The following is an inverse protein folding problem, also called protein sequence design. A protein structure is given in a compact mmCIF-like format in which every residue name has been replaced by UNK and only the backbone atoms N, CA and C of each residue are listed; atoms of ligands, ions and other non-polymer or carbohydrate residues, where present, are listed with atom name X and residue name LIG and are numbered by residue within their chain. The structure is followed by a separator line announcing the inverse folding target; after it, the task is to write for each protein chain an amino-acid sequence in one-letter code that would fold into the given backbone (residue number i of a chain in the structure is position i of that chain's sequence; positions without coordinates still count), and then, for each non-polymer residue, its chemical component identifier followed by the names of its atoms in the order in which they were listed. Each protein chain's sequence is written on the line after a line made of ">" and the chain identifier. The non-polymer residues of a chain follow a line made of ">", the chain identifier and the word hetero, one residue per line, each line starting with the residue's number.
data_IF_875992990984
#
_entry.id   IF_875992990984
#
_cell.length_a   1.000
_cell.length_b   1.000
_cell.length_c   1.000
_cell.angle_alpha   90.00
_cell.angle_beta   90.00
_cell.angle_gamma   90.00
#
_symmetry.space_group_name_H-M   'P 1'
#
loop_
_entity.id
_entity.type
_entity.pdbx_description
1 polymer ?
#
# COMPACT_ATOMS: atom_id res chain seq x y z
N UNK A 1 2.53 -5.61 1.00
CA UNK A 1 2.74 -4.58 1.91
C UNK A 1 3.96 -4.85 2.95
N UNK A 2 5.18 -3.86 2.60
CA UNK A 2 5.88 -3.29 4.10
C UNK A 2 5.73 -2.58 5.07
N UNK A 3 5.79 -2.60 5.84
CA UNK A 3 5.60 -1.32 6.98
C UNK A 3 7.41 -0.64 6.96
N UNK A 4 6.83 0.57 7.09
CA UNK A 4 7.57 1.28 7.52
C UNK A 4 8.67 1.84 6.99
N UNK A 5 8.95 1.30 5.07
CA UNK A 5 9.81 1.07 4.37
C UNK A 5 10.16 2.45 3.97
N UNK A 6 11.12 2.98 3.81
CA UNK A 6 11.27 4.48 3.48
C UNK A 6 11.77 4.07 1.96
N UNK A 7 11.44 5.22 0.87
CA UNK A 7 11.13 4.67 -0.36
C UNK A 7 12.94 4.84 -0.87
N UNK A 8 13.48 5.21 -0.34
CA UNK A 8 15.12 5.38 -0.42
C UNK A 8 16.01 4.14 -0.02
N UNK A 9 14.90 3.21 0.63
CA UNK A 9 16.11 1.58 1.35
C UNK A 9 15.78 0.86 0.20
N UNK A 10 15.09 1.12 -1.14
CA UNK A 10 14.78 0.08 -2.60
C UNK A 10 16.98 0.64 -3.00
N UNK A 11 17.18 -0.17 -3.95
CA UNK A 11 18.55 -0.34 -4.94
C UNK A 11 18.12 0.49 -5.61
N UNK A 12 16.80 0.17 -6.53
CA UNK A 12 15.84 0.31 -7.37
C UNK A 12 15.34 2.03 -7.61
N UNK A 13 15.59 2.62 -6.09
CA UNK A 13 15.32 4.25 -5.64
C UNK A 13 16.55 4.65 -5.14
N UNK A 14 18.09 3.90 -5.72
CA UNK A 14 19.05 4.89 -5.46
C UNK A 14 19.34 4.73 -3.79
N UNK A 15 19.51 3.13 -3.35
CA UNK A 15 20.11 3.17 -1.77
C UNK A 15 21.65 2.75 -1.90
N UNK A 16 22.52 3.17 -1.38
CA UNK A 16 23.75 3.11 -1.55
C UNK A 16 24.01 1.73 -0.39
N UNK A 17 22.61 1.84 0.62
CA UNK A 17 22.99 0.86 2.08
C UNK A 17 22.84 -0.06 2.35
N UNK A 18 21.28 -0.45 1.44
CA UNK A 18 20.52 -1.77 0.93
C UNK A 18 20.29 -2.56 -0.18
N UNK A 19 21.10 -3.72 -0.24
CA UNK A 19 20.80 -4.36 -1.88
C UNK A 19 19.90 -5.02 -1.59
N UNK A 20 18.77 -5.03 -2.95
CA UNK A 20 17.29 -5.18 -2.85
C UNK A 20 16.86 -6.05 -4.37
N UNK A 21 18.10 -7.50 -4.43
CA UNK A 21 18.10 -7.84 -5.76
C UNK A 21 16.67 -8.24 -6.10
N UNK A 22 15.82 -8.81 -5.61
CA UNK A 22 14.47 -9.65 -5.72
C UNK A 22 13.14 -7.88 -6.31
N UNK A 23 13.41 -7.03 -5.76
CA UNK A 23 12.84 -6.39 -5.84
C UNK A 23 12.93 -4.75 -6.70
N UNK A 24 14.28 -5.26 -7.40
CA UNK A 24 15.17 -4.67 -8.55
C UNK A 24 14.52 -5.57 -9.99
N UNK A 25 14.54 -6.46 -10.05
CA UNK A 25 13.86 -7.27 -10.88
C UNK A 25 12.65 -7.36 -11.16
N UNK A 26 12.14 -6.95 -10.19
CA UNK A 26 10.54 -6.98 -10.55
C UNK A 26 10.47 -5.57 -10.89
N UNK A 27 11.29 -4.38 -10.20
CA UNK A 27 10.54 -2.90 -11.07
C UNK A 27 11.24 -2.86 -12.45
N UNK A 28 12.36 -3.61 -12.92
CA UNK A 28 12.83 -3.71 -14.06
C UNK A 28 12.02 -4.38 -15.06
N UNK A 29 11.38 -5.60 -14.59
CA UNK A 29 10.38 -6.39 -15.51
C UNK A 29 9.16 -5.86 -15.27
N UNK A 30 8.69 -4.62 -14.69
CA UNK A 30 7.49 -4.43 -14.27
C UNK A 30 7.27 -2.91 -14.23
N UNK A 31 6.60 -2.24 -14.06
CA UNK A 31 6.20 -0.64 -13.84
C UNK A 31 6.45 -0.51 -12.39
N UNK A 32 7.55 1.13 -12.41
CA UNK A 32 7.99 1.51 -11.33
C UNK A 32 7.15 3.00 -11.42
N UNK A 33 6.62 3.25 -10.05
CA UNK A 33 6.03 4.42 -10.07
C UNK A 33 6.76 5.14 -8.74
N UNK A 34 7.07 6.50 -9.90
CA UNK A 34 8.50 7.07 -8.41
C UNK A 34 7.60 8.60 -8.20
N UNK A 35 6.16 8.23 -8.01
CA UNK A 35 5.43 9.65 -7.51
C UNK A 35 4.54 8.71 -7.18
N UNK A 36 4.62 8.19 -5.59
CA UNK A 36 3.32 7.27 -4.64
C UNK A 36 3.19 7.85 -3.58
N UNK A 37 2.17 8.33 -2.55
CA UNK A 37 2.03 9.16 -1.65
C UNK A 37 0.92 8.06 -1.07
N UNK A 38 1.56 8.21 0.50
CA UNK A 38 0.64 7.51 1.49
C UNK A 38 0.38 8.33 2.58
N UNK A 39 -0.18 8.41 4.06
CA UNK A 39 -0.82 8.35 4.69
C UNK A 39 0.92 8.98 5.67
N UNK A 40 1.11 9.14 6.48
CA UNK A 40 2.23 9.14 7.51
C UNK A 40 2.03 8.29 8.43
N UNK A 41 1.25 7.81 8.92
CA UNK A 41 0.63 6.69 9.92
C UNK A 41 -0.30 5.25 9.54
N UNK A 42 0.31 4.59 9.85
CA UNK A 42 -0.25 3.28 9.89
C UNK A 42 -1.57 3.28 9.91
N UNK A 43 -2.67 3.65 10.40
CA UNK A 43 -4.01 2.94 10.63
C UNK A 43 -4.75 3.92 8.85
N UNK A 44 -4.62 5.41 9.28
CA UNK A 44 -5.00 6.38 8.16
C UNK A 44 -5.05 5.65 6.70
N UNK A 45 -3.22 5.37 6.37
CA UNK A 45 -2.38 5.03 5.36
C UNK A 45 -3.54 3.97 4.71
N UNK A 46 -3.63 2.95 5.74
CA UNK A 46 -4.07 0.88 5.59
C UNK A 46 -5.53 0.98 5.23
N UNK A 47 -6.35 2.28 5.50
CA UNK A 47 -7.92 2.41 5.40
C UNK A 47 -7.70 3.27 4.21
N UNK A 48 -6.86 4.01 3.74
CA UNK A 48 -7.16 4.57 2.67
C UNK A 48 -6.83 3.22 1.17
N UNK A 49 -5.67 2.84 1.71
CA UNK A 49 -5.66 1.55 0.23
C UNK A 49 -6.81 0.54 0.32
N UNK A 50 -6.86 0.33 2.22
CA UNK A 50 -7.93 -1.00 1.66
C UNK A 50 -9.55 -0.31 0.72
N UNK A 51 -10.25 1.08 0.62
CA UNK A 51 -11.51 1.17 0.47
C UNK A 51 -11.46 2.08 -0.58
N UNK A 52 -9.96 2.50 -1.23
CA UNK A 52 -9.47 4.16 -1.86
C UNK A 52 -10.53 5.43 -1.62
N UNK A 53 -10.85 5.28 -0.46
CA UNK A 53 -11.09 6.55 0.05
C UNK A 53 -10.48 7.59 0.75
N UNK A 54 -10.83 8.70 0.62
CA UNK A 54 -9.53 9.77 1.71
C UNK A 54 -10.20 9.52 2.85
N UNK A 55 -9.06 9.63 3.86
CA UNK A 55 -9.39 9.63 5.37
C UNK A 55 -10.70 10.01 5.52
N UNK A 56 -10.76 11.89 5.59
CA UNK A 56 -12.29 12.38 6.13
C UNK A 56 -13.66 11.11 5.83
N UNK A 57 -13.32 10.53 4.66
CA UNK A 57 -14.52 9.86 4.27
C UNK A 57 -14.58 8.64 5.34
N UNK A 58 -13.32 8.08 5.54
CA UNK A 58 -13.25 7.13 6.03
C UNK A 58 -12.48 6.81 7.71
N UNK A 59 -12.29 7.96 7.89
CA UNK A 59 -11.94 7.62 9.48
C UNK A 59 -13.61 7.88 10.82
N UNK A 60 -12.99 6.32 11.67
CA UNK A 60 -13.75 6.28 12.67
C UNK A 60 -13.26 6.47 14.18
N UNK A 61 -12.12 5.79 13.93
CA UNK A 61 -11.39 5.73 15.16
C UNK A 61 -9.94 5.02 14.86
N UNK A 62 -9.17 5.87 15.72
CA UNK A 62 -7.76 4.86 15.41
C UNK A 62 -7.78 2.97 15.60
N UNK A 63 -6.81 2.39 14.90
CA UNK A 63 -7.11 1.38 14.51
C UNK A 63 -8.57 0.28 13.93
N UNK A 64 -9.48 1.40 13.63
CA UNK A 64 -10.82 0.88 13.23
C UNK A 64 -10.96 1.17 11.80
N UNK A 65 -11.61 0.13 11.16
CA UNK A 65 -12.41 0.76 9.83
C UNK A 65 -13.43 -0.18 10.14
N UNK A 66 -14.73 0.41 9.39
CA UNK A 66 -15.86 0.14 9.33
C UNK A 66 -16.30 -0.78 8.99
N UNK A 67 -16.75 -1.61 9.44
CA UNK A 67 -17.28 -3.03 9.28
C UNK A 67 -18.17 -3.20 7.74
N UNK A 68 -19.16 -1.76 7.99
CA UNK A 68 -20.20 -1.56 5.94
C UNK A 68 -18.85 -1.12 5.06
N UNK A 69 -18.03 -1.11 4.94
CA UNK A 69 -16.90 -0.22 4.29
C UNK A 69 -16.73 -1.96 3.43
N UNK A 70 -17.16 -1.37 2.21
CA UNK A 70 -16.02 -2.47 0.68
C UNK A 70 -15.07 -2.05 0.80
N UNK A 71 -14.14 -2.93 0.39
CA UNK A 71 -12.57 -2.79 0.47
C UNK A 71 -12.24 -3.35 -0.80
N UNK A 72 -11.32 -3.53 -1.67
CA UNK A 72 -10.91 -3.74 -2.84
C UNK A 72 -11.00 -5.58 -2.61
N UNK A 73 -10.47 -5.82 -1.47
CA UNK A 73 -10.88 -7.42 -1.38
C UNK A 73 -12.22 -8.06 -1.26
N UNK A 74 -13.36 -7.59 -0.96
CA UNK A 74 -14.64 -7.68 -1.39
C UNK A 74 -14.90 -7.46 -3.27
N UNK A 75 -14.42 -6.52 -3.32
CA UNK A 75 -14.37 -6.55 -5.32
C UNK A 75 -13.60 -7.65 -5.75
N UNK A 76 -12.39 -7.96 -5.22
CA UNK A 76 -11.42 -9.09 -6.19
C UNK A 76 -12.65 -10.27 -5.62
N UNK A 77 -13.23 -11.10 -4.57
CA UNK A 77 -14.07 -11.78 -3.70
C UNK A 77 -15.29 -12.17 -4.82
N UNK A 78 -16.27 -10.82 -4.96
CA UNK A 78 -17.58 -11.09 -5.84
C UNK A 78 -17.03 -11.14 -7.84
N UNK A 79 -15.36 -11.11 -7.63
CA UNK A 79 -15.08 -11.08 -9.28
C UNK A 79 -14.02 -12.83 -9.35
N UNK A 80 -14.17 -13.32 -7.89
CA UNK A 80 -14.40 -14.81 -8.47
C UNK A 80 -12.87 -15.02 -7.67
N UNK A 81 -12.34 -14.50 -6.90
CA UNK A 81 -10.92 -14.34 -7.09
C UNK A 81 -10.79 -15.03 -5.33
N UNK A 82 -9.88 -15.63 -4.78
CA UNK A 82 -9.63 -15.93 -3.24
C UNK A 82 -8.98 -15.07 -2.43
N UNK A 83 -9.65 -14.31 -1.35
CA UNK A 83 -8.89 -13.15 -0.50
C UNK A 83 -9.33 -13.79 0.52
#
# INVERSE_FOLDING_TARGET
>A
MADDMGYEALSSNGSESCKSPNLDKLAAEGVRFTNCFSNPICTPSRAKIMTGQYNVRNYVKFGMLDRGQTTFAHQLKAAGYAT
#
